data_IF_037461043043
#
_entry.id   IF_037461043043
#
_cell.length_a   1.000
_cell.length_b   1.000
_cell.length_c   1.000
_cell.angle_alpha   90.00
_cell.angle_beta   90.00
_cell.angle_gamma   90.00
#
_symmetry.space_group_name_H-M   'P 1'
#
loop_
_entity.id
_entity.type
_entity.pdbx_description
1 polymer ?
#
# COMPACT_ATOMS: atom_id res chain seq x y z
N UNK A 1 -23.97 13.19 -21.66
CA UNK A 1 -25.49 13.43 -21.72
C UNK A 1 -25.28 14.52 -23.47
N UNK A 2 -25.00 13.63 -24.72
CA UNK A 2 -24.30 14.06 -26.05
C UNK A 2 -25.33 15.15 -26.35
N UNK A 3 -26.40 14.61 -26.39
CA UNK A 3 -27.60 15.89 -26.95
C UNK A 3 -27.57 17.40 -26.16
N UNK A 4 -27.22 17.58 -25.29
CA UNK A 4 -26.80 19.26 -24.22
C UNK A 4 -25.71 19.65 -24.58
N UNK A 5 -24.46 18.91 -25.12
CA UNK A 5 -23.62 19.75 -25.69
C UNK A 5 -23.41 20.10 -27.02
N UNK A 6 -24.54 19.44 -28.07
CA UNK A 6 -24.46 19.83 -29.49
C UNK A 6 -25.74 21.31 -29.10
N UNK A 7 -26.28 21.63 -28.47
CA UNK A 7 -27.45 22.51 -28.03
C UNK A 7 -26.16 23.87 -27.50
N UNK A 8 -25.66 23.67 -27.03
CA UNK A 8 -24.11 24.58 -26.06
C UNK A 8 -23.10 24.63 -27.16
N UNK A 9 -23.16 24.43 -28.17
CA UNK A 9 -22.12 24.20 -29.31
C UNK A 9 -22.70 25.54 -30.11
N UNK A 10 -24.21 24.81 -31.06
CA UNK A 10 -25.20 25.57 -31.98
C UNK A 10 -25.39 26.99 -31.02
N UNK A 11 -25.54 27.17 -29.74
CA UNK A 11 -25.94 28.41 -28.99
C UNK A 11 -24.32 29.13 -28.97
N UNK A 12 -22.97 28.72 -28.58
CA UNK A 12 -22.05 29.43 -28.79
C UNK A 12 -21.54 29.96 -30.23
N UNK A 13 -22.05 28.87 -30.96
CA UNK A 13 -21.74 29.71 -32.57
C UNK A 13 -22.54 30.71 -32.98
N UNK A 14 -23.79 30.49 -32.45
CA UNK A 14 -24.66 32.10 -32.14
C UNK A 14 -24.65 33.24 -31.75
N UNK A 15 -23.96 33.19 -30.04
CA UNK A 15 -23.87 33.97 -29.42
C UNK A 15 -22.45 33.76 -28.67
N UNK A 16 -20.74 34.33 -29.43
CA UNK A 16 -19.49 33.48 -28.77
C UNK A 16 -19.28 34.54 -28.07
N UNK A 17 -20.02 35.87 -28.05
CA UNK A 17 -19.46 37.25 -26.99
C UNK A 17 -20.13 36.66 -25.35
N UNK A 18 -20.78 35.55 -25.74
CA UNK A 18 -21.24 35.60 -23.91
C UNK A 18 -20.42 34.52 -23.42
N UNK A 19 -19.79 35.14 -22.07
CA UNK A 19 -18.66 34.37 -21.12
C UNK A 19 -19.55 33.12 -20.73
N UNK A 20 -20.57 33.33 -20.26
CA UNK A 20 -21.01 32.26 -19.48
C UNK A 20 -21.63 31.21 -20.03
N UNK A 21 -22.07 31.49 -21.28
CA UNK A 21 -22.39 29.97 -22.40
C UNK A 21 -21.11 29.38 -22.54
N UNK A 22 -19.97 30.17 -23.01
CA UNK A 22 -18.83 29.42 -23.44
C UNK A 22 -18.42 29.00 -22.15
N UNK A 23 -18.36 29.13 -20.71
CA UNK A 23 -17.97 28.18 -19.37
C UNK A 23 -19.09 27.11 -19.18
N UNK A 24 -20.21 27.17 -19.73
CA UNK A 24 -21.19 26.00 -19.94
C UNK A 24 -20.38 25.00 -20.60
N UNK A 25 -20.03 25.51 -21.96
CA UNK A 25 -20.24 24.53 -22.96
C UNK A 25 -18.76 24.04 -22.82
N UNK A 26 -17.44 24.81 -22.18
CA UNK A 26 -16.23 24.34 -21.75
C UNK A 26 -16.73 23.12 -20.63
N UNK A 27 -17.44 23.59 -19.80
CA UNK A 27 -17.67 22.09 -18.34
C UNK A 27 -18.52 21.01 -19.24
N UNK A 28 -18.98 21.02 -20.55
CA UNK A 28 -19.71 20.05 -21.12
C UNK A 28 -18.88 19.30 -21.93
N UNK A 29 -17.68 20.23 -22.31
CA UNK A 29 -16.71 19.48 -23.05
C UNK A 29 -15.63 18.27 -21.68
N UNK A 30 -15.46 19.13 -21.09
CA UNK A 30 -14.73 18.12 -20.17
C UNK A 30 -15.50 17.58 -19.80
N UNK A 31 -17.01 17.05 -19.31
CA UNK A 31 -17.48 16.10 -18.58
C UNK A 31 -17.73 14.96 -19.76
N UNK A 32 -17.84 14.51 -21.21
CA UNK A 32 -17.33 14.28 -21.74
C UNK A 32 -16.20 13.79 -22.91
N UNK A 33 -14.92 14.04 -21.58
CA UNK A 33 -13.73 13.95 -22.14
C UNK A 33 -12.75 14.52 -23.34
N UNK A 34 -13.88 15.66 -23.85
CA UNK A 34 -13.17 16.20 -24.56
C UNK A 34 -12.26 17.74 -25.02
N UNK A 35 -10.96 17.09 -24.20
CA UNK A 35 -10.15 18.39 -23.53
C UNK A 35 -9.63 18.88 -24.82
N UNK A 36 -8.96 18.49 -25.58
CA UNK A 36 -8.23 19.13 -26.99
C UNK A 36 -9.25 20.20 -27.57
N UNK A 37 -10.47 19.70 -27.79
CA UNK A 37 -11.73 20.84 -28.52
C UNK A 37 -11.85 21.87 -27.30
N UNK A 38 -11.76 21.99 -25.98
CA UNK A 38 -12.25 22.78 -25.18
C UNK A 38 -10.80 23.58 -24.58
N UNK A 39 -9.94 23.46 -24.88
CA UNK A 39 -8.60 23.91 -24.99
C UNK A 39 -8.35 24.77 -26.31
N UNK A 40 -9.23 24.26 -27.55
CA UNK A 40 -9.10 24.75 -28.17
C UNK A 40 -9.88 26.27 -28.34
N UNK A 41 -11.22 26.26 -28.03
CA UNK A 41 -11.88 27.35 -27.68
C UNK A 41 -11.37 27.80 -26.72
N UNK A 42 -10.80 27.83 -25.36
CA UNK A 42 -10.33 28.72 -24.60
C UNK A 42 -9.28 29.35 -25.04
N UNK A 43 -8.33 28.75 -26.16
CA UNK A 43 -7.67 29.80 -27.00
C UNK A 43 -7.66 30.86 -27.63
N UNK A 44 -9.15 31.41 -28.49
CA UNK A 44 -9.50 32.50 -28.47
C UNK A 44 -10.31 33.43 -27.84
N UNK A 45 -10.31 32.88 -26.74
CA UNK A 45 -10.81 34.10 -25.51
C UNK A 45 -9.64 34.81 -24.74
N UNK A 46 -10.00 35.91 -24.33
CA UNK A 46 -8.43 37.06 -24.33
C UNK A 46 -8.29 36.37 -22.39
N UNK A 47 -6.87 36.37 -22.19
CA UNK A 47 -6.38 35.99 -20.70
C UNK A 47 -7.61 36.60 -19.44
N UNK A 48 -8.22 35.86 -18.72
CA UNK A 48 -8.81 35.98 -17.40
C UNK A 48 -8.87 35.09 -16.43
N UNK A 49 -8.27 35.21 -15.66
CA UNK A 49 -8.63 34.49 -13.96
C UNK A 49 -9.80 33.32 -14.53
N UNK A 50 -10.30 33.12 -14.84
CA UNK A 50 -11.61 32.33 -14.69
C UNK A 50 -11.10 31.44 -16.02
N UNK A 51 -10.84 31.88 -17.18
CA UNK A 51 -9.71 30.89 -18.41
C UNK A 51 -8.84 30.48 -17.82
N UNK A 52 -8.09 31.20 -17.43
CA UNK A 52 -6.74 30.33 -16.73
C UNK A 52 -7.04 29.20 -15.97
N UNK A 53 -8.12 29.42 -14.72
CA UNK A 53 -8.31 28.32 -13.81
C UNK A 53 -9.00 27.36 -14.38
N UNK A 54 -9.76 27.16 -16.02
CA UNK A 54 -10.51 26.19 -16.70
C UNK A 54 -9.29 25.57 -17.69
N UNK A 55 -8.22 26.23 -18.05
CA UNK A 55 -7.04 25.79 -18.52
C UNK A 55 -6.28 25.38 -17.12
N UNK A 56 -6.33 25.33 -16.97
CA UNK A 56 -5.67 24.87 -15.40
C UNK A 56 -6.43 23.12 -15.35
N UNK A 57 -7.80 23.18 -15.06
CA UNK A 57 -8.22 22.07 -14.86
C UNK A 57 -8.41 20.92 -15.99
N UNK A 58 -8.14 21.78 -17.31
CA UNK A 58 -8.08 21.22 -18.28
C UNK A 58 -6.87 20.72 -18.57
N UNK A 59 -5.82 20.56 -18.59
CA UNK A 59 -4.35 20.25 -18.01
C UNK A 59 -3.99 19.71 -16.64
N UNK A 60 -5.30 19.65 -15.36
CA UNK A 60 -4.47 18.59 -14.60
C UNK A 60 -6.07 16.88 -15.10
N UNK A 61 -6.63 17.31 -16.06
CA UNK A 61 -7.49 16.25 -16.54
C UNK A 61 -6.83 15.44 -17.35
N UNK A 62 -5.94 16.06 -18.11
CA UNK A 62 -4.57 15.46 -18.95
C UNK A 62 -3.42 14.98 -18.32
N UNK A 63 -3.41 14.89 -16.90
CA UNK A 63 -1.84 14.49 -16.38
C UNK A 63 -0.86 15.33 -16.32
N UNK A 64 -0.77 16.66 -16.74
CA UNK A 64 -0.06 18.10 -16.97
C UNK A 64 0.25 19.15 -15.97
N UNK A 65 0.14 18.23 -14.80
CA UNK A 65 -0.26 18.61 -13.19
C UNK A 65 0.78 20.51 -13.52
N UNK A 66 2.17 20.20 -14.11
CA UNK A 66 3.23 21.28 -14.05
C UNK A 66 2.56 23.04 -14.62
N UNK A 67 1.89 22.36 -15.93
CA UNK A 67 1.06 23.58 -17.20
C UNK A 67 -0.12 23.57 -16.04
N UNK A 68 -0.59 22.63 -15.58
CA UNK A 68 -2.17 23.18 -14.48
C UNK A 68 -2.03 24.39 -13.42
N UNK A 69 -0.48 24.29 -13.08
CA UNK A 69 0.03 24.96 -11.86
C UNK A 69 0.68 26.53 -12.53
N UNK A 70 1.70 26.28 -13.83
CA UNK A 70 0.66 27.81 -13.92
C UNK A 70 0.62 28.36 -14.57
N UNK A 71 -0.68 28.14 -14.91
CA UNK A 71 -2.22 28.63 -15.43
C UNK A 71 -2.49 29.63 -14.00
N UNK A 72 -2.66 28.70 -13.03
CA UNK A 72 -3.11 28.89 -11.79
C UNK A 72 -2.29 30.16 -11.34
N UNK A 73 -0.84 30.27 -11.53
CA UNK A 73 -0.06 31.70 -11.43
C UNK A 73 -0.16 32.27 -12.05
N UNK A 74 -0.31 32.36 -14.09
CA UNK A 74 -0.61 33.59 -14.55
C UNK A 74 -2.02 33.97 -14.15
N UNK A 75 -2.89 33.21 -13.38
CA UNK A 75 -4.30 33.56 -13.17
C UNK A 75 -3.70 34.39 -11.82
N UNK A 76 -2.87 34.02 -10.94
CA UNK A 76 -2.48 35.01 -9.55
C UNK A 76 -1.87 36.55 -10.04
N UNK A 77 -1.03 36.27 -11.32
CA UNK A 77 -1.03 37.69 -11.75
C UNK A 77 -1.76 38.59 -11.62
N UNK A 78 -2.99 38.32 -12.43
CA UNK A 78 -4.09 39.24 -12.82
C UNK A 78 -5.09 39.54 -11.34
N UNK A 79 -5.32 38.62 -10.72
CA UNK A 79 -5.56 38.31 -9.44
C UNK A 79 -4.99 38.17 -8.21
N UNK A 80 -3.88 38.57 -7.89
CA UNK A 80 -2.80 38.24 -6.40
C UNK A 80 -3.62 38.27 -5.15
N UNK A 81 -4.59 38.31 -4.70
CA UNK A 81 -5.48 38.17 -3.59
C UNK A 81 -6.95 37.43 -3.90
N UNK A 82 -7.38 36.77 -5.17
CA UNK A 82 -8.29 36.02 -5.00
C UNK A 82 -8.37 34.92 -4.23
N UNK A 83 -8.71 34.20 -2.98
CA UNK A 83 -9.12 33.18 -2.09
C UNK A 83 -9.19 32.11 -2.95
N UNK A 84 -10.09 31.83 -4.48
CA UNK A 84 -10.65 31.23 -4.76
C UNK A 84 -9.07 29.97 -5.80
N UNK A 85 -8.45 31.53 -6.14
CA UNK A 85 -7.17 30.98 -7.02
C UNK A 85 -5.96 30.45 -6.43
N UNK A 86 -5.87 30.66 -4.98
CA UNK A 86 -5.21 30.61 -4.24
C UNK A 86 -5.20 29.00 -3.20
N UNK A 87 -6.60 28.64 -3.63
CA UNK A 87 -7.24 27.99 -3.29
C UNK A 87 -7.08 26.47 -4.33
N UNK A 88 -7.35 26.95 -5.60
CA UNK A 88 -7.18 25.94 -6.69
C UNK A 88 -5.31 25.55 -6.81
N UNK A 89 -4.78 26.57 -6.90
CA UNK A 89 -3.42 26.46 -6.92
C UNK A 89 -2.84 25.54 -5.69
N UNK A 90 -3.48 25.70 -4.68
CA UNK A 90 -3.16 24.70 -2.99
C UNK A 90 -3.43 23.43 -3.67
N UNK A 91 -4.60 22.93 -4.05
CA UNK A 91 -5.11 21.81 -4.38
C UNK A 91 -4.18 21.19 -5.49
N UNK A 92 -3.79 21.93 -6.50
CA UNK A 92 -3.07 21.46 -7.57
C UNK A 92 -1.37 20.67 -7.30
N UNK A 93 -0.61 21.77 -5.99
CA UNK A 93 0.51 21.54 -5.50
C UNK A 93 0.18 20.76 -4.75
N UNK A 94 -0.81 20.28 -4.18
CA UNK A 94 -0.97 19.18 -3.17
C UNK A 94 -0.55 17.69 -3.43
N UNK A 95 -2.13 17.89 -5.15
CA UNK A 95 -1.74 16.40 -5.93
C UNK A 95 -0.72 15.99 -6.41
N UNK A 96 0.38 17.27 -6.75
CA UNK A 96 1.49 17.08 -7.44
C UNK A 96 2.76 17.14 -6.50
N UNK A 97 2.04 17.13 -5.07
CA UNK A 97 3.07 16.75 -3.75
C UNK A 97 4.28 17.79 -3.70
N UNK A 98 4.03 18.71 -4.34
CA UNK A 98 4.46 20.19 -3.68
C UNK A 98 4.35 20.54 -2.21
N UNK A 99 4.11 19.80 -1.10
CA UNK A 99 3.19 20.24 0.01
C UNK A 99 3.66 21.56 1.11
N UNK A 100 4.82 21.76 1.02
CA UNK A 100 5.49 23.17 1.75
C UNK A 100 4.85 24.31 1.09
N UNK A 101 4.58 24.03 -0.47
CA UNK A 101 3.76 24.90 -0.87
C UNK A 101 2.29 25.37 -1.15
N UNK A 102 1.71 24.14 -1.49
CA UNK A 102 0.49 23.83 -1.25
C UNK A 102 -0.36 24.51 0.44
N UNK A 103 0.87 24.39 1.55
CA UNK A 103 0.65 24.81 2.44
C UNK A 103 0.52 26.36 2.70
N UNK A 104 1.32 26.76 2.06
CA UNK A 104 1.37 28.58 2.20
C UNK A 104 0.54 29.04 1.14
N UNK A 105 -0.37 28.05 0.16
CA UNK A 105 -1.19 28.78 -0.46
C UNK A 105 -3.04 29.08 0.34
N UNK A 106 -2.61 27.54 1.28
CA UNK A 106 -3.75 27.10 2.17
C UNK A 106 -3.62 28.30 3.11
N UNK A 107 -2.30 28.39 3.86
CA UNK A 107 -2.38 29.77 4.60
C UNK A 107 -2.91 31.26 4.48
N UNK A 108 -2.59 31.17 3.23
CA UNK A 108 -3.53 32.91 2.36
C UNK A 108 -4.79 32.37 2.44
N UNK A 109 -5.26 31.71 2.22
CA UNK A 109 -7.08 31.47 2.17
C UNK A 109 -7.29 31.75 3.65
N UNK A 110 -6.77 31.00 4.60
CA UNK A 110 -7.52 30.69 5.77
C UNK A 110 -7.05 32.75 6.29
N UNK A 111 -6.08 33.57 5.85
CA UNK A 111 -5.96 34.62 6.32
C UNK A 111 -7.65 35.44 6.11
N UNK A 112 -8.16 35.01 5.05
CA UNK A 112 -9.55 36.04 5.02
C UNK A 112 -10.92 35.20 5.54
N UNK A 113 -10.45 34.00 6.74
CA UNK A 113 -10.91 33.79 8.29
C UNK A 113 -12.05 32.74 7.43
N UNK A 114 -11.90 32.07 6.25
CA UNK A 114 -12.24 30.80 5.59
C UNK A 114 -11.62 29.34 5.85
N UNK A 115 -12.12 28.90 6.64
CA UNK A 115 -11.05 27.15 7.02
C UNK A 115 -12.11 26.28 5.86
N UNK A 116 -13.17 26.60 5.14
CA UNK A 116 -13.95 25.98 4.94
C UNK A 116 -13.53 25.98 3.08
N UNK A 117 -13.63 25.48 2.13
CA UNK A 117 -13.52 25.92 0.58
C UNK A 117 -14.42 24.34 0.14
N UNK A 118 -15.38 24.71 -0.91
CA UNK A 118 -16.05 23.86 -1.65
C UNK A 118 -15.81 22.62 -1.28
N UNK A 119 -16.48 22.19 0.60
CA UNK A 119 -16.56 21.29 1.24
C UNK A 119 -15.08 20.89 1.33
N UNK A 120 -13.97 21.22 1.37
CA UNK A 120 -12.62 21.00 1.53
C UNK A 120 -12.39 21.49 3.00
N UNK A 121 -12.10 21.13 4.08
CA UNK A 121 -11.84 21.69 5.42
C UNK A 121 -10.00 22.00 4.95
N UNK A 122 -9.34 22.98 5.33
CA UNK A 122 -8.06 23.58 4.88
C UNK A 122 -7.43 22.96 6.20
N UNK A 123 -7.70 22.70 7.19
CA UNK A 123 -6.58 22.17 8.45
C UNK A 123 -6.23 20.90 7.94
N UNK A 124 -7.33 20.25 8.05
CA UNK A 124 -7.27 18.70 7.18
C UNK A 124 -6.22 18.55 6.22
N UNK A 125 -6.64 19.38 5.00
CA UNK A 125 -5.59 19.49 3.88
C UNK A 125 -4.04 19.86 4.00
N UNK A 126 -3.83 20.32 5.00
CA UNK A 126 -2.56 21.35 5.47
C UNK A 126 -1.77 20.25 6.96
N UNK A 127 -2.68 19.45 7.29
CA UNK A 127 -2.25 18.75 8.18
C UNK A 127 -1.77 16.93 7.30
N UNK A 128 -2.42 16.93 6.44
CA UNK A 128 -1.99 16.20 5.49
C UNK A 128 -0.65 16.14 4.86
N UNK A 129 -0.81 17.60 4.28
CA UNK A 129 0.64 18.07 3.57
C UNK A 129 1.91 18.29 4.90
N UNK A 130 1.50 18.21 5.68
CA UNK A 130 2.73 18.02 7.23
C UNK A 130 2.56 16.34 7.36
N UNK A 131 1.78 15.87 7.07
CA UNK A 131 1.85 14.13 7.63
C UNK A 131 2.77 13.56 6.55
N UNK A 132 2.62 14.06 5.40
CA UNK A 132 3.53 13.59 4.10
C UNK A 132 4.88 14.04 3.75
N UNK A 133 4.97 15.21 4.35
CA UNK A 133 6.18 15.89 4.73
C UNK A 133 6.95 15.30 5.84
N UNK A 134 6.66 14.56 6.82
CA UNK A 134 7.28 14.16 7.93
C UNK A 134 7.03 14.94 9.31
N UNK A 135 6.57 16.28 9.22
CA UNK A 135 6.13 16.93 9.69
C UNK A 135 5.34 16.35 10.94
N UNK A 136 5.49 15.80 11.57
CA UNK A 136 3.94 14.79 12.38
C UNK A 136 3.17 16.11 13.46
N UNK A 137 4.16 16.38 14.09
CA UNK A 137 4.04 17.64 15.40
C UNK A 137 3.37 18.46 14.85
N UNK A 138 3.41 19.32 13.63
CA UNK A 138 2.33 19.90 12.95
C UNK A 138 0.85 19.69 12.71
N UNK A 139 1.40 18.06 12.24
CA UNK A 139 0.51 17.88 11.90
C UNK A 139 -0.82 17.50 12.64
N UNK A 140 -0.72 16.93 13.98
CA UNK A 140 -0.92 16.50 14.93
C UNK A 140 -1.81 18.17 15.32
N UNK A 141 -1.23 19.42 15.55
CA UNK A 141 -1.29 20.72 15.74
C UNK A 141 -2.70 21.23 14.84
N UNK A 142 -2.69 20.85 13.31
CA UNK A 142 -3.72 20.99 12.50
C UNK A 142 -4.35 20.27 12.38
N UNK A 143 -4.66 19.09 13.04
CA UNK A 143 -5.60 18.45 13.17
C UNK A 143 -6.64 18.40 14.31
N UNK A 144 -6.07 19.03 15.45
CA UNK A 144 -6.52 19.37 16.54
C UNK A 144 -7.29 20.73 16.86
N UNK A 145 -7.29 21.67 15.41
CA UNK A 145 -7.98 22.80 14.84
C UNK A 145 -9.19 22.32 14.26
N UNK A 146 -9.47 21.01 13.85
CA UNK A 146 -10.44 20.71 13.23
C UNK A 146 -11.72 20.35 14.48
N UNK A 147 -12.75 20.60 14.30
CA UNK A 147 -13.90 20.48 15.07
C UNK A 147 -14.14 18.65 15.05
N UNK A 148 -14.39 18.68 15.97
CA UNK A 148 -14.51 17.17 16.39
C UNK A 148 -15.83 16.72 15.73
N UNK A 149 -16.92 17.37 15.32
CA UNK A 149 -18.19 17.00 14.57
C UNK A 149 -17.74 17.05 13.01
N UNK A 150 -16.93 17.54 12.38
CA UNK A 150 -16.40 18.14 11.25
C UNK A 150 -15.72 17.18 10.77
N UNK A 151 -14.81 16.20 11.62
CA UNK A 151 -13.74 15.24 11.70
C UNK A 151 -13.97 13.95 11.11
N UNK A 152 -13.74 13.82 9.37
CA UNK A 152 -14.03 12.74 9.14
C UNK A 152 -13.28 11.22 9.61
N UNK A 153 -13.42 9.96 9.14
CA UNK A 153 -13.07 8.76 9.40
C UNK A 153 -11.22 8.89 8.77
N UNK A 154 -11.05 9.26 7.82
CA UNK A 154 -9.85 9.76 6.98
C UNK A 154 -8.88 10.61 7.83
N UNK A 155 -9.70 12.10 8.42
CA UNK A 155 -8.68 12.78 9.32
C UNK A 155 -8.47 11.67 10.74
N UNK A 156 -9.49 11.49 11.12
CA UNK A 156 -9.21 10.46 12.55
C UNK A 156 -7.71 9.52 12.41
N UNK A 157 -7.80 8.57 11.25
CA UNK A 157 -6.90 7.71 10.87
C UNK A 157 -5.89 8.19 10.35
N UNK A 158 -5.40 9.49 9.81
CA UNK A 158 -4.54 9.94 9.63
C UNK A 158 -3.59 10.39 10.50
N UNK A 159 -4.98 11.23 11.78
CA UNK A 159 -4.51 11.63 13.23
C UNK A 159 -3.38 10.99 13.85
N UNK A 160 -4.53 9.23 13.81
CA UNK A 160 -3.64 8.63 14.67
C UNK A 160 -2.62 8.14 14.06
N UNK A 161 -1.99 8.35 12.75
CA UNK A 161 -0.75 7.76 12.00
C UNK A 161 0.00 9.13 12.60
N UNK A 162 0.03 10.17 12.74
CA UNK A 162 0.76 11.30 12.79
C UNK A 162 1.08 11.36 14.30
N UNK A 163 -0.09 11.08 15.50
CA UNK A 163 0.40 10.50 17.16
C UNK A 163 1.75 9.44 16.60
N UNK A 164 1.52 8.11 16.22
CA UNK A 164 2.01 6.88 16.08
C UNK A 164 3.66 7.30 15.50
N UNK A 165 3.67 7.79 14.11
CA UNK A 165 4.86 8.46 13.45
C UNK A 165 5.83 9.17 14.74
N UNK A 166 4.86 10.56 15.30
CA UNK A 166 5.51 10.80 16.61
C UNK A 166 5.60 10.46 17.55
N UNK A 167 5.90 8.86 17.71
CA UNK A 167 5.99 7.95 19.07
C UNK A 167 5.15 8.40 20.16
N UNK A 168 4.26 8.70 19.98
CA UNK A 168 2.97 8.76 20.82
C UNK A 168 1.75 8.00 20.93
N UNK A 169 2.36 6.77 21.01
CA UNK A 169 1.37 5.00 19.92
C UNK A 169 0.49 5.13 21.28
N UNK A 170 0.33 5.47 22.43
CA UNK A 170 -1.11 5.06 23.00
C UNK A 170 -2.36 6.36 22.88
N UNK A 171 -2.01 7.72 21.96
CA UNK A 171 -2.72 8.34 21.57
C UNK A 171 -3.37 7.85 20.34
N UNK A 172 -2.08 7.55 19.22
CA UNK A 172 -2.83 7.24 18.13
C UNK A 172 -3.58 5.95 18.64
N UNK A 173 -3.42 4.89 19.61
CA UNK A 173 -4.40 3.59 19.90
C UNK A 173 -6.02 4.27 20.27
N UNK A 174 -5.84 5.39 21.31
CA UNK A 174 -6.76 5.97 21.71
C UNK A 174 -8.11 6.69 20.83
N UNK A 175 -6.77 7.21 19.76
CA UNK A 175 -7.84 7.52 18.43
C UNK A 175 -8.43 6.86 17.24
N UNK A 176 -7.78 5.71 17.10
CA UNK A 176 -7.89 4.33 16.11
C UNK A 176 -9.80 4.17 16.99
N UNK A 177 -9.21 3.59 18.35
CA UNK A 177 -10.22 2.62 18.94
C UNK A 177 -11.54 4.12 18.87
N UNK A 178 -11.51 5.56 18.68
CA UNK A 178 -12.01 6.34 18.73
C UNK A 178 -12.86 6.47 17.27
N UNK A 179 -12.16 6.32 16.03
CA UNK A 179 -12.71 6.27 15.00
C UNK A 179 -13.51 4.80 14.69
N UNK A 180 -13.15 3.67 15.08
CA UNK A 180 -13.63 2.38 14.51
C UNK A 180 -15.17 2.28 15.74
N UNK A 181 -15.21 2.97 17.18
CA UNK A 181 -16.32 3.27 17.68
C UNK A 181 -17.70 4.11 16.63
N UNK A 182 -16.98 5.00 15.93
CA UNK A 182 -17.95 6.15 15.20
C UNK A 182 -18.45 5.64 13.24
N UNK A 183 -17.44 5.07 13.30
CA UNK A 183 -17.27 4.74 11.72
C UNK A 183 -16.34 2.83 12.20
N UNK A 184 -17.71 1.85 12.54
CA UNK A 184 -16.86 0.77 12.26
C UNK A 184 -17.10 0.15 11.26
N UNK A 185 -16.94 -0.04 9.83
CA UNK A 185 -16.85 -0.06 8.68
C UNK A 185 -15.34 0.25 8.00
N UNK A 186 -15.06 1.33 9.24
CA UNK A 186 -13.42 1.64 8.45
C UNK A 186 -12.54 0.46 8.21
N UNK A 187 -12.49 -0.43 7.76
CA UNK A 187 -11.72 -1.93 7.67
C UNK A 187 -10.27 -1.72 7.88
N UNK A 188 -9.81 -0.76 7.02
CA UNK A 188 -8.11 -0.19 7.06
C UNK A 188 -7.62 -0.44 8.85
N UNK A 189 -8.73 0.67 9.35
CA UNK A 189 -8.11 1.12 10.44
C UNK A 189 -8.21 -0.26 11.99
N UNK A 190 -9.20 -1.45 11.39
CA UNK A 190 -8.89 -2.33 12.46
C UNK A 190 -7.34 -2.98 12.34
N UNK A 191 -6.80 -3.01 11.39
CA UNK A 191 -5.33 -3.59 10.51
C UNK A 191 -4.34 -2.93 10.94
N UNK A 192 -4.87 -1.25 11.39
CA UNK A 192 -3.65 -0.57 11.89
C UNK A 192 -3.47 -0.26 13.18
N UNK A 193 -4.54 -0.04 14.07
CA UNK A 193 -4.84 -0.55 15.39
C UNK A 193 -4.68 -2.19 15.73
N UNK A 194 -4.80 -3.17 15.06
CA UNK A 194 -3.61 -4.38 15.26
C UNK A 194 -2.35 -4.33 15.33
N UNK A 195 -1.70 -3.14 14.68
CA UNK A 195 -0.31 -3.39 14.40
C UNK A 195 0.21 -2.29 16.08
N UNK A 196 -0.54 -1.59 15.79
CA UNK A 196 -0.37 -0.38 17.28
C UNK A 196 0.11 -1.25 18.54
N UNK A 197 -1.58 -2.37 18.21
CA UNK A 197 -1.24 -3.13 19.91
C UNK A 197 0.23 -4.08 19.79
N UNK A 198 0.40 -4.81 18.32
CA UNK A 198 1.08 -5.57 18.36
C UNK A 198 2.76 -5.04 18.57
N UNK A 199 3.08 -3.40 18.30
CA UNK A 199 3.79 -2.95 18.50
C UNK A 199 4.47 -2.55 20.12
N UNK A 200 3.23 -2.07 20.67
CA UNK A 200 3.42 -2.44 22.00
C UNK A 200 3.13 -3.66 22.63
N UNK A 201 3.64 -4.73 22.44
CA UNK A 201 3.23 -6.11 22.62
C UNK A 201 2.12 -6.71 23.54
N UNK A 202 0.72 -5.72 23.09
CA UNK A 202 -0.35 -6.05 23.58
C UNK A 202 -1.06 -7.37 22.64
N UNK A 203 -0.83 -8.38 22.79
CA UNK A 203 -0.91 -9.25 21.79
C UNK A 203 -2.24 -9.75 21.88
N UNK A 204 -2.72 -9.95 22.81
CA UNK A 204 -4.22 -10.11 23.45
C UNK A 204 -5.59 -8.94 22.63
N UNK A 205 -4.95 -7.48 23.03
CA UNK A 205 -5.96 -6.78 22.37
C UNK A 205 -5.54 -6.97 20.90
N UNK A 206 -4.35 -6.91 20.51
CA UNK A 206 -3.99 -6.96 18.83
C UNK A 206 -4.88 -8.46 18.23
N UNK A 207 -4.84 -9.38 18.80
CA UNK A 207 -5.78 -10.84 17.76
C UNK A 207 -7.38 -9.82 17.82
N UNK A 208 -7.80 -9.71 19.56
CA UNK A 208 -9.27 -9.26 18.92
C UNK A 208 -9.33 -8.46 18.23
N UNK A 209 -8.92 -7.04 17.99
CA UNK A 209 -9.04 -6.09 17.27
C UNK A 209 -9.36 -7.14 15.23
N UNK A 210 -8.61 -7.63 15.09
CA UNK A 210 -8.44 -8.49 14.40
C UNK A 210 -9.12 -9.31 14.21
N UNK A 211 -9.94 -10.33 14.59
CA UNK A 211 -11.04 -10.68 14.87
C UNK A 211 -12.17 -9.89 14.90
N UNK A 212 -12.51 -8.93 15.22
CA UNK A 212 -13.36 -7.72 15.23
C UNK A 212 -13.62 -6.98 14.04
N UNK A 213 -12.06 -7.04 12.80
CA UNK A 213 -12.79 -6.27 12.04
C UNK A 213 -12.73 -7.74 10.43
N UNK A 214 -12.64 -8.46 10.92
CA UNK A 214 -12.58 -10.11 10.28
C UNK A 214 -14.37 -10.52 10.34
N UNK A 215 -14.74 -10.03 11.17
CA UNK A 215 -16.51 -10.42 11.39
C UNK A 215 -17.09 -9.25 10.68
N UNK A 216 -16.64 -8.04 10.38
CA UNK A 216 -17.02 -7.16 9.25
C UNK A 216 -16.57 -7.32 7.99
N UNK A 217 -15.52 -7.77 7.38
CA UNK A 217 -15.06 -8.41 6.50
C UNK A 217 -14.20 -9.79 6.07
N UNK A 218 -15.01 -10.47 5.71
CA UNK A 218 -14.57 -11.78 5.85
C UNK A 218 -13.57 -12.58 4.82
N UNK A 219 -13.15 -11.30 3.57
CA UNK A 219 -12.46 -11.78 2.53
C UNK A 219 -11.07 -10.71 2.86
N UNK A 220 -10.88 -9.71 3.75
CA UNK A 220 -9.69 -9.11 4.05
C UNK A 220 -8.39 -10.28 4.20
N UNK A 221 -8.23 -10.36 3.38
CA UNK A 221 -6.87 -11.71 3.04
C UNK A 221 -5.38 -10.80 4.25
N UNK A 222 -5.24 -9.56 4.38
CA UNK A 222 -4.41 -8.95 4.74
C UNK A 222 -4.59 -9.05 6.46
N UNK A 223 -5.73 -8.81 6.75
CA UNK A 223 -5.72 -9.05 8.58
C UNK A 223 -5.96 -10.59 8.51
N UNK A 224 -6.64 -11.31 7.73
CA UNK A 224 -6.54 -12.51 7.93
C UNK A 224 -4.85 -13.16 8.33
N UNK A 225 -3.98 -12.92 7.50
CA UNK A 225 -2.71 -13.05 7.66
C UNK A 225 -2.21 -12.55 8.91
N UNK A 226 -2.21 -11.25 8.98
CA UNK A 226 -1.77 -10.71 10.77
C UNK A 226 -2.63 -11.38 11.48
N UNK A 227 -3.71 -11.48 11.81
CA UNK A 227 -4.42 -12.28 13.11
C UNK A 227 -4.13 -13.65 13.19
N UNK A 228 -3.84 -14.29 11.72
CA UNK A 228 -3.59 -15.77 12.05
C UNK A 228 -1.99 -15.82 12.12
N UNK A 229 -0.91 -15.35 11.67
CA UNK A 229 -0.19 -14.77 12.39
C UNK A 229 0.45 -14.80 14.14
N UNK A 230 -0.58 -14.15 14.75
CA UNK A 230 -0.38 -13.83 15.81
C UNK A 230 -0.93 -14.72 16.86
N UNK A 231 -2.50 -15.29 16.06
CA UNK A 231 -2.73 -16.44 16.96
C UNK A 231 -2.01 -17.48 16.79
N UNK A 232 -0.99 -17.80 15.88
CA UNK A 232 -0.36 -19.28 15.85
C UNK A 232 0.96 -18.52 17.21
N UNK A 233 1.41 -17.61 17.26
CA UNK A 233 2.39 -16.86 17.97
C UNK A 233 2.26 -16.86 19.38
N UNK A 234 1.11 -16.15 19.48
CA UNK A 234 0.92 -15.51 20.64
C UNK A 234 -0.68 -15.90 21.06
N UNK A 235 -1.66 -17.02 20.71
CA UNK A 235 -2.77 -17.17 20.99
C UNK A 235 -2.98 -18.62 20.51
N UNK A 236 -4.04 -18.92 19.81
CA UNK A 236 -4.63 -20.50 19.31
C UNK A 236 -3.88 -21.04 18.17
N UNK A 237 -2.89 -21.61 17.94
CA UNK A 237 -2.25 -21.66 16.59
C UNK A 237 -3.16 -22.54 15.45
N UNK A 238 -3.90 -23.50 16.16
CA UNK A 238 -5.36 -24.40 14.82
C UNK A 238 -6.42 -23.21 14.76
N UNK A 239 -6.57 -21.37 15.27
CA UNK A 239 -7.07 -20.82 15.05
C UNK A 239 -6.54 -20.16 13.61
N UNK A 240 -5.17 -19.66 14.09
CA UNK A 240 -4.04 -19.07 13.33
C UNK A 240 -3.93 -19.87 12.06
N UNK A 241 -3.68 -21.14 12.21
CA UNK A 241 -3.55 -22.03 10.79
C UNK A 241 -4.77 -21.74 9.79
N UNK A 242 -6.40 -21.34 10.76
CA UNK A 242 -7.07 -21.76 9.45
C UNK A 242 -7.36 -20.63 8.87
N UNK A 243 -7.16 -19.43 9.43
CA UNK A 243 -7.17 -17.68 8.97
C UNK A 243 -6.09 -17.51 8.18
N UNK A 244 -4.77 -18.30 8.20
CA UNK A 244 -4.16 -18.12 7.13
C UNK A 244 -4.41 -19.57 5.81
N UNK A 245 -5.11 -20.31 6.14
CA UNK A 245 -5.33 -21.33 5.13
C UNK A 245 -6.49 -20.79 3.85
N UNK A 246 -7.47 -19.94 4.78
CA UNK A 246 -8.86 -18.74 4.25
C UNK A 246 -7.92 -17.85 3.31
N UNK A 247 -6.68 -17.02 4.04
CA UNK A 247 -5.97 -15.90 3.57
C UNK A 247 -5.85 -16.78 2.03
N UNK A 248 -5.43 -17.38 1.82
CA UNK A 248 -5.12 -18.62 0.30
C UNK A 248 -5.94 -18.76 -0.47
N UNK A 249 -7.23 -19.30 -0.05
CA UNK A 249 -8.21 -18.92 -0.63
C UNK A 249 -9.12 -18.19 -1.11
N UNK A 250 -8.56 -17.23 -0.94
CA UNK A 250 -8.94 -15.75 -0.90
C UNK A 250 -8.32 -15.38 -2.09
N UNK A 251 -7.30 -15.28 -2.12
CA UNK A 251 -5.99 -15.23 -2.60
C UNK A 251 -4.78 -16.05 -2.88
N UNK A 252 -4.61 -16.57 -3.91
CA UNK A 252 -3.95 -17.85 -4.26
C UNK A 252 -2.23 -17.08 -4.19
N UNK A 253 -1.65 -15.86 -5.19
CA UNK A 253 -1.00 -15.14 -5.23
C UNK A 253 -0.50 -14.59 -3.87
N UNK A 254 -1.56 -14.60 -2.63
CA UNK A 254 -0.57 -13.90 -1.60
C UNK A 254 -0.08 -14.82 -0.87
N UNK A 255 1.52 -15.10 -0.82
CA UNK A 255 2.39 -16.41 -0.75
C UNK A 255 2.85 -15.91 0.95
N UNK A 256 3.06 -14.85 1.81
CA UNK A 256 3.26 -14.60 3.03
C UNK A 256 2.47 -15.96 3.76
N UNK A 257 1.33 -15.97 3.71
CA UNK A 257 0.62 -17.39 4.88
C UNK A 257 1.43 -18.72 4.32
N UNK A 258 1.42 -19.00 3.01
CA UNK A 258 2.40 -19.96 3.19
C UNK A 258 4.12 -19.90 3.86
N UNK A 259 4.66 -19.20 3.60
CA UNK A 259 5.91 -19.52 4.76
C UNK A 259 5.79 -19.43 6.21
N UNK A 260 4.42 -18.90 6.65
CA UNK A 260 4.25 -18.63 8.13
C UNK A 260 3.65 -20.29 8.55
N UNK A 261 3.12 -21.16 7.57
CA UNK A 261 2.72 -22.51 7.41
C UNK A 261 3.16 -23.24 7.29
N UNK A 262 4.65 -23.30 6.53
CA UNK A 262 5.38 -24.04 6.22
C UNK A 262 6.48 -24.15 7.25
N UNK A 263 6.90 -22.56 7.65
CA UNK A 263 7.93 -22.94 9.10
C UNK A 263 6.84 -23.31 9.82
N UNK A 264 5.85 -22.91 10.38
CA UNK A 264 5.20 -23.86 11.23
C UNK A 264 5.30 -25.32 11.54
N UNK A 265 4.57 -25.72 10.45
CA UNK A 265 4.84 -27.39 10.04
C UNK A 265 6.22 -27.79 9.59
N UNK A 266 6.78 -27.26 9.17
CA UNK A 266 8.44 -27.51 9.35
C UNK A 266 8.73 -28.14 10.67
N UNK A 267 8.70 -27.09 11.43
CA UNK A 267 9.32 -27.29 12.91
C UNK A 267 8.21 -28.38 13.96
N UNK A 268 6.86 -28.73 13.56
CA UNK A 268 6.16 -29.87 14.00
C UNK A 268 6.43 -31.04 13.48
N UNK A 269 7.42 -31.28 12.13
CA UNK A 269 7.85 -32.15 11.54
C UNK A 269 6.48 -33.03 10.78
N UNK A 270 5.89 -32.11 10.30
CA UNK A 270 4.29 -32.39 9.76
C UNK A 270 4.77 -32.02 8.30
N UNK A 271 5.73 -32.93 7.89
CA UNK A 271 5.78 -32.68 6.42
C UNK A 271 4.81 -32.71 5.44
N UNK A 272 3.75 -34.06 5.27
CA UNK A 272 2.61 -34.09 4.71
C UNK A 272 1.91 -32.57 4.98
N UNK A 273 1.88 -32.19 5.89
CA UNK A 273 0.91 -30.80 6.00
C UNK A 273 1.61 -30.00 4.88
N UNK A 274 3.02 -29.58 5.04
CA UNK A 274 3.83 -29.07 4.04
C UNK A 274 3.52 -28.89 2.84
N UNK A 275 3.39 -30.73 2.38
CA UNK A 275 2.58 -30.64 1.12
C UNK A 275 1.37 -30.66 0.63
N UNK A 276 1.01 -30.75 1.48
CA UNK A 276 -0.77 -30.65 0.86
C UNK A 276 -1.03 -29.00 0.99
N UNK A 277 -0.04 -27.89 1.64
CA UNK A 277 -0.20 -26.44 1.11
C UNK A 277 0.19 -26.12 -0.60
N UNK A 278 0.71 -27.05 -1.33
CA UNK A 278 0.14 -26.73 -2.72
C UNK A 278 -0.82 -27.08 -3.68
N UNK A 279 -2.02 -27.28 -2.66
CA UNK A 279 -3.46 -26.94 -3.20
C UNK A 279 -4.50 -26.01 -3.14
N UNK A 280 -3.59 -25.13 -2.48
CA UNK A 280 -3.80 -24.02 -2.32
C UNK A 280 -3.69 -22.47 -3.34
N UNK A 281 -2.49 -23.04 -4.37
CA UNK A 281 -1.58 -21.96 -4.90
C UNK A 281 -1.51 -22.61 -6.44
N UNK A 282 -1.03 -21.93 -7.22
CA UNK A 282 0.28 -22.41 -8.52
C UNK A 282 1.54 -22.95 -8.62
N UNK A 283 1.81 -23.64 -9.10
CA UNK A 283 3.15 -24.02 -9.09
C UNK A 283 4.02 -23.03 -9.38
N UNK A 284 3.69 -22.49 -10.53
CA UNK A 284 4.47 -21.80 -11.71
C UNK A 284 5.17 -20.50 -10.93
N UNK A 285 4.96 -19.91 -9.75
CA UNK A 285 5.00 -18.70 -8.92
C UNK A 285 5.55 -19.13 -7.99
N UNK A 286 5.56 -20.08 -7.38
CA UNK A 286 6.07 -20.06 -5.89
C UNK A 286 7.50 -19.44 -4.80
N UNK A 287 7.19 -18.98 -4.03
CA UNK A 287 8.20 -18.58 -3.23
C UNK A 287 9.64 -19.43 -3.34
N UNK A 288 10.58 -18.85 -3.47
CA UNK A 288 11.89 -20.16 -3.04
C UNK A 288 11.91 -20.75 -1.80
N UNK A 289 11.54 -19.95 -0.82
CA UNK A 289 11.96 -20.51 0.51
C UNK A 289 10.91 -21.62 0.65
N UNK A 290 8.96 -21.29 0.50
CA UNK A 290 8.47 -22.34 -0.03
C UNK A 290 8.77 -23.60 -0.58
N UNK A 291 9.51 -23.48 -1.75
CA UNK A 291 10.13 -24.80 -2.46
C UNK A 291 11.11 -25.79 -1.99
N UNK A 292 11.98 -24.59 -1.16
CA UNK A 292 13.00 -25.51 -0.15
C UNK A 292 12.25 -25.99 0.69
N UNK A 293 11.23 -25.57 1.39
CA UNK A 293 10.44 -26.99 2.47
C UNK A 293 9.87 -28.18 1.94
N UNK A 294 9.31 -27.57 0.55
CA UNK A 294 8.28 -28.55 -0.07
C UNK A 294 9.49 -30.18 0.03
N UNK A 295 10.85 -29.39 -1.33
CA UNK A 295 11.97 -30.28 -1.50
C UNK A 295 12.16 -31.42 0.31
N UNK A 296 12.48 -30.31 0.93
CA UNK A 296 12.84 -31.17 2.48
C UNK A 296 11.59 -31.74 2.67
N UNK A 297 10.40 -31.64 2.73
CA UNK A 297 9.25 -32.64 3.30
C UNK A 297 9.14 -33.49 1.87
N UNK A 298 8.93 -33.48 0.88
CA UNK A 298 9.35 -34.25 0.14
C UNK A 298 10.18 -35.71 0.68
N UNK A 299 11.59 -34.94 0.44
CA UNK A 299 12.94 -35.82 0.92
C UNK A 299 12.03 -36.64 2.18
N UNK A 300 12.03 -36.03 2.97
CA UNK A 300 11.54 -36.27 4.27
C UNK A 300 10.28 -37.66 3.87
N UNK A 301 9.64 -37.52 3.26
CA UNK A 301 8.42 -38.74 3.16
C UNK A 301 9.17 -39.61 1.63
N UNK A 302 10.03 -39.45 1.64
CA UNK A 302 10.59 -40.94 0.51
C UNK A 302 9.87 -40.53 -1.04
N UNK A 303 9.30 -39.61 -1.20
CA UNK A 303 9.40 -38.80 -2.47
C UNK A 303 10.64 -38.35 -2.94
N UNK A 304 11.58 -38.66 -3.57
CA UNK A 304 12.45 -38.13 -4.22
C UNK A 304 12.75 -37.61 -5.25
N UNK A 305 11.72 -37.67 -6.27
CA UNK A 305 11.68 -37.37 -7.76
C UNK A 305 11.31 -35.74 -7.53
N UNK A 306 10.73 -35.62 -6.64
CA UNK A 306 9.56 -34.39 -6.60
C UNK A 306 10.57 -33.49 -5.31
N UNK A 307 11.18 -34.11 -4.33
CA UNK A 307 12.09 -33.50 -3.52
C UNK A 307 13.40 -32.92 -4.48
N UNK A 308 14.01 -34.05 -5.22
CA UNK A 308 14.59 -32.71 -6.15
C UNK A 308 14.76 -32.11 -7.22
N UNK A 309 13.06 -32.13 -7.68
CA UNK A 309 12.50 -30.76 -8.70
C UNK A 309 12.90 -29.85 -8.03
N UNK A 310 11.82 -29.72 -6.57
CA UNK A 310 12.00 -28.44 -5.84
C UNK A 310 13.29 -27.96 -4.74
N UNK A 311 13.85 -28.78 -4.93
CA UNK A 311 15.64 -28.38 -5.14
C UNK A 311 16.20 -27.69 -6.13
N UNK A 312 16.05 -28.24 -7.36
CA UNK A 312 16.35 -27.66 -8.22
C UNK A 312 15.80 -26.35 -9.01
N UNK A 313 14.31 -26.04 -8.47
CA UNK A 313 13.64 -24.86 -8.81
C UNK A 313 14.56 -23.78 -8.20
N UNK A 314 14.41 -23.91 -6.26
CA UNK A 314 14.93 -22.99 -5.26
C UNK A 314 16.80 -22.75 -5.53
N UNK A 315 17.25 -23.98 -6.25
CA UNK A 315 18.77 -23.26 -5.96
C UNK A 315 19.33 -22.30 -6.41
N UNK A 316 18.63 -22.04 -7.78
CA UNK A 316 19.09 -20.46 -8.60
C UNK A 316 19.63 -19.29 -7.66
N UNK A 317 18.15 -19.60 -6.95
CA UNK A 317 18.06 -18.30 -5.86
C UNK A 317 18.84 -18.71 -4.79
N UNK A 318 18.46 -19.47 -4.61
CA UNK A 318 19.05 -19.79 -2.92
C UNK A 318 20.32 -20.42 -2.23
N UNK A 319 20.93 -20.52 -3.90
CA UNK A 319 22.46 -21.10 -3.47
C UNK A 319 23.11 -19.98 -2.64
N UNK A 320 22.94 -19.08 -1.93
CA UNK A 320 23.89 -18.63 -1.15
C UNK A 320 23.10 -18.59 0.47
N UNK A 321 22.19 -19.08 0.35
CA UNK A 321 21.35 -19.80 1.76
C UNK A 321 21.99 -20.72 2.25
N UNK A 322 22.69 -20.19 3.58
CA UNK A 322 23.88 -21.82 3.95
C UNK A 322 22.71 -22.75 4.60
N UNK A 323 21.82 -22.58 5.05
CA UNK A 323 20.38 -23.64 5.65
C UNK A 323 20.32 -24.41 4.53
N UNK A 324 19.56 -23.96 3.05
CA UNK A 324 19.15 -24.48 2.01
C UNK A 324 20.11 -25.09 1.54
N UNK A 325 21.73 -24.94 1.34
CA UNK A 325 22.84 -25.76 0.67
C UNK A 325 22.90 -26.87 1.77
N UNK A 326 22.72 -26.33 2.96
CA UNK A 326 22.78 -28.06 3.87
C UNK A 326 21.75 -28.67 3.35
N UNK A 327 21.11 -28.39 3.88
CA UNK A 327 20.12 -29.51 3.40
C UNK A 327 19.79 -29.95 2.02
N UNK A 328 20.33 -29.62 1.12
CA UNK A 328 20.65 -29.99 0.13
C UNK A 328 21.45 -31.04 -0.07
N UNK A 329 22.57 -30.84 0.37
CA UNK A 329 24.14 -31.47 0.48
C UNK A 329 23.57 -32.73 1.07
N UNK A 330 22.46 -32.68 2.46
CA UNK A 330 22.25 -33.87 2.70
C UNK A 330 21.57 -34.80 2.15
N UNK A 331 20.32 -34.12 1.83
CA UNK A 331 19.40 -34.86 0.60
C UNK A 331 20.20 -35.44 -0.75
N UNK A 332 21.27 -34.81 -1.37
CA UNK A 332 21.68 -35.49 -1.92
C UNK A 332 22.90 -36.55 -1.87
N UNK A 333 23.60 -36.61 -0.90
CA UNK A 333 24.08 -37.71 0.19
C UNK A 333 23.42 -38.85 0.15
N UNK A 334 22.10 -38.88 0.62
CA UNK A 334 20.96 -39.68 1.29
C UNK A 334 20.42 -40.32 0.26
N UNK A 335 20.39 -40.27 -0.85
CA UNK A 335 19.79 -40.57 -2.51
C UNK A 335 21.24 -41.12 -3.36
N UNK A 336 22.22 -40.80 -2.84
CA UNK A 336 23.71 -41.21 -3.36
C UNK A 336 24.20 -40.67 -4.58
N UNK A 337 23.87 -39.15 -4.90
CA UNK A 337 24.59 -38.31 -5.48
C UNK A 337 25.53 -37.48 -5.02
N UNK A 338 26.96 -38.35 -5.21
CA UNK A 338 28.20 -38.58 -4.84
C UNK A 338 28.52 -37.15 -5.43
N UNK A 339 28.74 -36.82 -6.71
CA UNK A 339 29.47 -35.87 -7.59
C UNK A 339 28.79 -34.63 -7.00
N UNK A 340 27.47 -34.53 -7.65
CA UNK A 340 26.53 -33.12 -6.84
C UNK A 340 26.76 -32.63 -5.70
N UNK A 341 26.71 -33.75 -4.17
CA UNK A 341 26.61 -33.31 -3.48
C UNK A 341 28.24 -32.89 -2.74
N UNK A 342 29.43 -33.56 -3.56
CA UNK A 342 30.45 -32.80 -3.72
C UNK A 342 30.60 -31.40 -4.38
N UNK A 343 29.64 -31.41 -5.39
CA UNK A 343 29.66 -29.69 -6.12
C UNK A 343 29.33 -28.66 -5.01
N UNK A 344 27.61 -28.98 -4.07
CA UNK A 344 27.07 -28.24 -3.24
C UNK A 344 28.07 -27.94 -2.22
N UNK A 345 28.99 -28.91 -1.48
CA UNK A 345 29.64 -29.03 -0.39
C UNK A 345 30.64 -27.97 -0.48
N UNK A 346 31.49 -27.87 -1.69
CA UNK A 346 32.33 -26.90 -2.33
C UNK A 346 31.63 -25.66 -2.51
N UNK A 347 30.80 -25.43 -2.75
CA UNK A 347 30.13 -23.82 -1.99
C UNK A 347 29.62 -24.05 -1.09
N UNK A 348 29.67 -24.20 0.02
CA UNK A 348 29.09 -24.39 1.31
C UNK A 348 30.40 -23.71 2.19
N UNK A 349 31.34 -24.27 1.49
CA UNK A 349 33.06 -23.99 1.98
C UNK A 349 33.20 -22.36 1.32
N UNK A 350 32.80 -22.11 0.42
CA UNK A 350 33.13 -20.75 0.06
C UNK A 350 32.00 -19.65 0.23
N UNK A 351 30.85 -20.34 0.89
CA UNK A 351 30.14 -19.36 2.03
C UNK A 351 31.10 -19.32 3.61
N UNK A 352 31.42 -20.64 3.99
CA UNK A 352 31.88 -20.98 5.63
C UNK A 352 33.23 -21.15 5.09
N UNK A 353 34.42 -20.90 4.50
CA UNK A 353 35.52 -21.37 4.55
C UNK A 353 36.09 -21.94 5.47
N UNK A 354 35.71 -21.88 6.93
CA UNK A 354 36.39 -22.60 8.52
C UNK A 354 35.27 -23.01 9.01
N UNK A 355 34.64 -23.57 8.30
CA UNK A 355 33.46 -24.09 8.98
C UNK A 355 34.67 -25.56 8.75
N UNK A 356 35.06 -26.42 10.13
CA UNK A 356 35.83 -27.46 10.08
C UNK A 356 35.04 -29.00 9.35
N UNK A 357 33.57 -28.48 9.86
CA UNK A 357 33.23 -30.29 9.86
C UNK A 357 32.28 -30.29 7.88
N UNK A 358 32.37 -28.95 7.22
CA UNK A 358 32.30 -28.92 5.90
C UNK A 358 33.83 -29.42 4.92
N UNK A 359 34.93 -29.14 6.19
CA UNK A 359 36.36 -29.65 5.51
C UNK A 359 36.33 -31.47 5.77
N UNK A 360 35.87 -31.99 6.91
CA UNK A 360 35.80 -33.24 7.17
C UNK A 360 34.82 -34.09 6.35
N UNK A 361 33.45 -33.48 5.68
CA UNK A 361 32.54 -34.33 5.32
C UNK A 361 32.91 -34.20 3.47
N UNK A 362 34.11 -33.26 3.23
CA UNK A 362 34.47 -33.56 1.87
C UNK A 362 36.01 -34.56 1.60
N UNK A 363 36.67 -34.55 2.66
CA UNK A 363 37.31 -35.52 2.58
C UNK A 363 37.13 -36.90 2.52
N UNK A 364 36.01 -36.96 3.78
CA UNK A 364 34.92 -38.16 3.58
C UNK A 364 34.55 -38.70 2.31
N UNK A 365 34.27 -38.30 1.69
CA UNK A 365 33.20 -38.31 -0.36
C UNK A 365 34.45 -38.57 -1.09
N UNK A 366 35.76 -37.69 -1.00
CA UNK A 366 36.74 -37.95 -2.06
C UNK A 366 37.87 -39.22 -1.68
N UNK A 367 37.48 -39.67 -0.25
CA UNK A 367 38.15 -41.10 0.03
C UNK A 367 37.12 -42.33 -0.93
#
# INVERSE_FOLDING_TARGET
MPQGLEVFRVLYHKYPDESELLIYFIEGLMSENQTDEALEYLSYVEPSPEKLMLEADLYQQINMMEVAIDKLQEALELEPNDPIIHFALAEMLYYDGQYLRATSEYETVLETGEYQVNGVNLFSRMADCSLQSGNYSDAIRLYDEINEEEMTSEDYFKKAIAYDKNDITQEAIKIMTTLLSKDPDYIQGYLYLQSLYENEKNYPDAIETGKEGLRLSQFYKELMYTTGSLEIEHGDANEGVQLLKQALEVDNAYQEPLLVLSDLYRNEEDYEAIIELLTYVDEEDLDPTFMWHLAYAFGQEERDKEAQHFFELAYPTMKTNIDFMSDYYFYLTEIGQKDEAIAVLKQLLELEPTNENWHDELQRLQS
#
